data_IF_252144706144
#
_entry.id   IF_252144706144
#
_cell.length_a   1.000
_cell.length_b   1.000
_cell.length_c   1.000
_cell.angle_alpha   90.00
_cell.angle_beta   90.00
_cell.angle_gamma   90.00
#
_symmetry.space_group_name_H-M   'P 1'
#
loop_
_entity.id
_entity.type
_entity.pdbx_description
1 polymer ?
#
# COMPACT_ATOMS: atom_id res chain seq x y z
N UNK A 1 -22.78 -19.59 1.38
CA UNK A 1 -20.81 -18.72 0.99
C UNK A 1 -20.29 -20.08 1.70
N UNK A 2 -19.00 -20.42 0.69
CA UNK A 2 -18.05 -21.93 1.04
C UNK A 2 -17.11 -20.95 2.07
N UNK A 3 -16.56 -21.48 3.35
CA UNK A 3 -15.32 -20.69 3.76
C UNK A 3 -14.21 -20.21 2.58
N UNK A 4 -13.90 -20.81 2.01
CA UNK A 4 -13.22 -20.17 0.86
C UNK A 4 -13.11 -18.92 -0.03
N UNK A 5 -14.70 -18.71 0.20
CA UNK A 5 -15.49 -18.02 -0.32
C UNK A 5 -15.64 -16.46 0.38
N UNK A 6 -15.52 -16.79 1.39
CA UNK A 6 -15.75 -16.02 2.64
C UNK A 6 -14.59 -14.95 2.83
N UNK A 7 -13.30 -16.17 2.96
CA UNK A 7 -12.44 -15.47 3.05
C UNK A 7 -11.47 -14.63 1.93
N UNK A 8 -11.69 -15.19 0.64
CA UNK A 8 -11.66 -14.45 -0.55
C UNK A 8 -12.17 -12.83 -0.57
N UNK A 9 -13.35 -12.78 -0.36
CA UNK A 9 -14.10 -12.02 -0.15
C UNK A 9 -13.75 -10.74 1.14
N UNK A 10 -13.37 -11.05 2.34
CA UNK A 10 -12.26 -10.76 3.47
C UNK A 10 -10.64 -10.00 2.40
N UNK A 11 -10.57 -10.86 1.90
CA UNK A 11 -8.53 -10.93 1.36
C UNK A 11 -9.45 -9.57 0.03
N UNK A 12 -10.19 -9.36 -0.77
CA UNK A 12 -10.91 -8.45 -1.51
C UNK A 12 -10.67 -7.07 -0.84
N UNK A 13 -11.26 -7.34 0.29
CA UNK A 13 -12.15 -6.37 1.05
C UNK A 13 -10.44 -5.46 1.28
N UNK A 14 -9.70 -6.24 2.01
CA UNK A 14 -8.51 -5.57 2.80
C UNK A 14 -7.88 -5.20 1.59
N UNK A 15 -7.66 -5.86 0.31
CA UNK A 15 -6.82 -5.11 -0.59
C UNK A 15 -7.28 -4.06 -1.32
N UNK A 16 -8.46 -3.89 -1.33
CA UNK A 16 -9.31 -2.94 -1.85
C UNK A 16 -9.01 -1.49 -1.05
N UNK A 17 -9.01 -1.61 0.59
CA UNK A 17 -8.71 -0.67 1.91
C UNK A 17 -7.44 -0.45 1.17
N UNK A 18 -6.27 -1.17 1.19
CA UNK A 18 -5.19 -0.56 1.01
C UNK A 18 -4.72 0.22 -0.34
N UNK A 19 -5.35 -0.70 -1.69
CA UNK A 19 -4.91 0.20 -3.03
C UNK A 19 -6.31 1.17 -3.14
N UNK A 20 -6.80 1.69 -2.19
CA UNK A 20 -7.58 2.82 -2.27
C UNK A 20 -7.05 3.92 -1.59
N UNK A 21 -6.03 3.80 -0.68
CA UNK A 21 -5.34 4.34 0.92
C UNK A 21 -4.19 5.26 -0.40
N UNK A 22 -3.80 4.00 -0.83
CA UNK A 22 -2.60 4.48 -1.86
C UNK A 22 -2.85 5.22 -3.03
N UNK A 23 -4.26 5.08 -3.55
CA UNK A 23 -4.86 6.13 -4.48
C UNK A 23 -4.77 7.20 -4.32
N UNK A 24 -5.40 7.06 -3.11
CA UNK A 24 -6.03 8.88 -2.40
C UNK A 24 -4.57 9.89 -2.21
N UNK A 25 -3.41 9.11 -1.49
CA UNK A 25 -2.53 9.65 -1.40
C UNK A 25 -2.00 10.16 -2.80
N UNK A 26 -1.70 9.02 -3.85
CA UNK A 26 -1.46 9.65 -5.29
C UNK A 26 -1.91 11.18 -6.02
N UNK A 27 -3.29 10.55 -6.02
CA UNK A 27 -3.91 12.06 -6.42
C UNK A 27 -4.83 12.71 -5.88
N UNK A 28 -4.65 12.84 -4.29
CA UNK A 28 -5.42 14.44 -3.92
C UNK A 28 -4.09 14.67 -2.71
N UNK A 29 -3.47 13.66 -2.25
CA UNK A 29 -3.26 14.13 -0.87
C UNK A 29 -1.45 14.88 -1.42
N UNK A 30 -0.31 13.96 -2.13
CA UNK A 30 0.93 14.50 -2.06
C UNK A 30 0.18 15.51 -3.31
N UNK A 31 -0.80 15.89 -4.19
CA UNK A 31 -1.02 16.96 -4.77
C UNK A 31 -1.60 18.50 -3.82
N UNK A 32 -2.00 17.89 -2.94
CA UNK A 32 -2.17 18.76 -1.83
C UNK A 32 -1.12 19.66 -0.92
N UNK A 33 -0.56 18.25 -0.66
CA UNK A 33 1.03 18.98 0.09
C UNK A 33 2.12 19.59 -0.55
N UNK A 34 2.09 19.06 -2.10
CA UNK A 34 2.55 20.29 -2.47
C UNK A 34 2.64 21.66 -2.77
N UNK A 35 1.84 22.09 -2.11
CA UNK A 35 1.06 23.69 -2.70
C UNK A 35 1.41 24.26 -1.11
N UNK A 36 1.61 23.68 -0.28
CA UNK A 36 1.82 23.91 1.35
C UNK A 36 3.60 24.51 1.59
N UNK A 37 3.89 25.80 2.29
CA UNK A 37 5.20 25.58 2.61
C UNK A 37 6.09 24.65 3.21
N UNK A 38 7.07 24.25 2.82
CA UNK A 38 8.35 23.05 3.04
C UNK A 38 7.70 22.65 4.82
N UNK A 39 7.94 23.79 5.95
CA UNK A 39 7.97 23.93 7.50
C UNK A 39 5.99 22.86 7.83
N UNK A 40 4.91 23.14 6.78
CA UNK A 40 3.95 22.88 7.23
C UNK A 40 4.14 21.11 6.13
N UNK A 41 4.77 21.13 5.15
CA UNK A 41 4.69 19.59 4.44
C UNK A 41 5.32 18.19 5.35
N UNK A 42 6.25 18.89 6.06
CA UNK A 42 7.01 18.43 6.80
C UNK A 42 6.67 17.97 8.08
N UNK A 43 5.62 19.11 8.65
CA UNK A 43 4.89 18.45 9.92
C UNK A 43 3.69 17.97 9.52
N UNK A 44 3.23 17.70 8.49
CA UNK A 44 1.62 17.17 8.04
C UNK A 44 2.19 15.69 7.87
N UNK A 45 3.34 15.85 7.20
CA UNK A 45 4.00 14.16 6.62
C UNK A 45 4.44 12.94 7.94
N UNK A 46 5.11 13.70 8.84
CA UNK A 46 5.50 13.47 10.18
C UNK A 46 4.41 12.82 11.03
N UNK A 47 3.14 14.11 11.36
CA UNK A 47 2.50 13.55 11.90
C UNK A 47 1.42 12.26 11.55
N UNK A 48 1.19 12.12 9.85
CA UNK A 48 0.16 11.47 9.49
C UNK A 48 1.11 10.10 9.17
N UNK A 49 2.67 10.02 8.75
CA UNK A 49 3.44 8.94 9.28
C UNK A 49 3.07 8.24 10.75
N UNK A 50 3.07 8.99 11.72
CA UNK A 50 2.72 8.39 12.97
C UNK A 50 1.37 7.99 13.44
N UNK A 51 0.77 8.82 12.43
CA UNK A 51 -1.26 8.42 12.63
C UNK A 51 -1.44 7.35 12.37
N UNK A 52 -0.46 6.53 10.75
CA UNK A 52 -1.09 5.52 10.25
C UNK A 52 0.12 4.45 10.54
N UNK A 53 0.21 4.61 11.55
CA UNK A 53 1.27 3.06 12.55
C UNK A 53 0.00 2.67 13.27
N UNK A 54 -1.41 2.59 13.27
CA UNK A 54 -2.59 1.98 14.16
C UNK A 54 -2.72 0.82 13.26
N UNK A 55 -3.70 -0.34 14.48
CA UNK A 55 -4.13 -1.45 14.28
C UNK A 55 -4.93 -1.80 13.08
N UNK A 56 -5.64 -0.89 12.79
CA UNK A 56 -6.71 -1.08 11.87
C UNK A 56 -5.80 -0.59 10.17
N UNK A 57 -4.85 -0.23 9.78
CA UNK A 57 -4.50 0.08 8.66
C UNK A 57 -3.53 -1.26 8.49
N UNK A 58 -2.65 -1.52 9.86
CA UNK A 58 -1.80 -3.10 10.27
C UNK A 58 -2.54 -4.01 9.61
N UNK A 59 -4.09 -4.25 9.97
CA UNK A 59 -5.03 -5.49 9.68
C UNK A 59 -4.81 -5.13 8.29
N UNK A 60 -5.03 -4.43 7.59
CA UNK A 60 -5.69 -4.68 6.14
C UNK A 60 -4.52 -4.94 5.55
N UNK A 61 -3.18 -3.63 5.33
CA UNK A 61 -2.01 -4.48 5.32
C UNK A 61 -0.93 -5.40 5.26
N UNK A 62 -1.06 -5.99 6.63
CA UNK A 62 -0.41 -7.46 6.74
C UNK A 62 -1.84 -8.83 6.34
N UNK A 63 -2.99 -8.08 6.80
CA UNK A 63 -4.02 -9.00 6.89
C UNK A 63 -3.79 -9.27 5.04
N UNK A 64 -3.89 -8.28 4.55
CA UNK A 64 -3.82 -8.44 2.98
C UNK A 64 -2.52 -9.06 2.30
N UNK A 65 -1.50 -9.39 2.95
CA UNK A 65 -0.17 -10.11 2.58
C UNK A 65 -0.26 -11.52 3.23
N UNK A 66 -0.99 -11.60 4.19
CA UNK A 66 -0.93 -13.14 4.59
C UNK A 66 -1.99 -13.81 4.07
N UNK A 67 -3.12 -13.59 3.82
CA UNK A 67 -4.60 -13.90 3.14
C UNK A 67 -4.20 -14.66 1.40
N UNK A 68 -3.66 -13.29 1.14
CA UNK A 68 -3.50 -13.49 -0.73
C UNK A 68 -2.80 -15.15 -0.73
N UNK A 69 -1.72 -15.31 -0.29
CA UNK A 69 -1.06 -16.44 -0.60
C UNK A 69 -2.48 -18.19 0.51
N UNK A 70 -2.79 -17.82 1.49
CA UNK A 70 -3.79 -18.23 2.09
C UNK A 70 -5.12 -18.84 0.75
N UNK A 71 -5.34 -17.70 0.32
CA UNK A 71 -6.13 -18.09 -0.86
C UNK A 71 -5.68 -18.89 -1.87
N UNK A 72 -4.38 -18.48 -2.65
CA UNK A 72 -3.67 -19.32 -3.28
C UNK A 72 -3.57 -20.97 -2.98
N UNK A 73 -3.42 -21.04 -1.78
CA UNK A 73 -3.12 -22.69 -1.41
C UNK A 73 -5.29 -23.24 -1.09
N UNK A 74 -5.90 -22.24 -0.71
CA UNK A 74 -7.25 -23.09 -0.71
C UNK A 74 -8.33 -23.11 -2.00
N UNK A 75 -7.39 -22.77 -3.35
CA UNK A 75 -8.10 -22.17 -4.54
C UNK A 75 -7.06 -23.33 -5.42
N UNK A 76 -6.00 -24.02 -4.73
CA UNK A 76 -5.10 -24.81 -6.27
C UNK A 76 -5.64 -25.80 -6.82
N UNK A 77 -6.66 -26.19 -7.17
CA UNK A 77 -7.12 -26.85 -7.28
C UNK A 77 -8.22 -26.53 -8.76
N UNK A 78 -8.33 -24.92 -9.11
CA UNK A 78 -9.07 -24.05 -9.39
C UNK A 78 -7.86 -23.35 -10.78
N UNK A 79 -8.03 -23.89 -11.30
CA UNK A 79 -6.36 -23.48 -12.50
C UNK A 79 -6.30 -21.73 -12.35
N UNK A 80 -7.47 -21.62 -12.94
CA UNK A 80 -7.78 -20.25 -13.31
C UNK A 80 -7.45 -18.91 -12.34
N UNK A 81 -8.44 -19.21 -10.87
CA UNK A 81 -8.34 -18.78 -9.43
C UNK A 81 -7.01 -18.44 -8.84
N UNK A 82 -6.13 -20.17 -9.02
CA UNK A 82 -5.10 -20.59 -8.82
C UNK A 82 -3.92 -19.03 -9.15
N UNK A 83 -4.08 -19.19 -10.78
CA UNK A 83 -2.89 -18.24 -11.30
C UNK A 83 -3.05 -16.94 -10.97
N UNK A 84 -4.59 -16.76 -11.36
CA UNK A 84 -4.54 -14.83 -10.69
C UNK A 84 -4.38 -14.68 -9.28
N UNK A 85 -4.60 -15.59 -8.33
CA UNK A 85 -4.25 -14.80 -7.30
C UNK A 85 -3.01 -15.48 -6.73
N UNK A 86 -1.59 -16.09 -7.47
CA UNK A 86 -0.44 -16.19 -7.32
C UNK A 86 -0.10 -14.80 -8.18
N UNK A 87 -0.26 -14.67 -8.48
CA UNK A 87 -0.08 -13.16 -9.62
C UNK A 87 -0.48 -11.54 -8.68
N UNK A 88 -1.19 -12.03 -8.41
CA UNK A 88 -1.80 -10.82 -7.01
C UNK A 88 -0.88 -10.97 -6.05
N UNK A 89 -1.01 -12.13 -5.23
CA UNK A 89 0.29 -12.30 -4.51
C UNK A 89 2.05 -11.91 -4.74
N UNK A 90 2.17 -12.14 -5.67
CA UNK A 90 3.32 -12.17 -6.18
C UNK A 90 3.68 -10.44 -6.32
N UNK A 91 2.59 -9.44 -7.33
CA UNK A 91 2.75 -8.30 -7.15
C UNK A 91 2.68 -7.43 -6.00
N UNK A 92 1.76 -8.00 -4.86
CA UNK A 92 1.34 -7.45 -3.74
C UNK A 92 2.83 -7.58 -2.43
N UNK A 93 3.47 -8.53 -2.83
CA UNK A 93 4.31 -8.91 -2.05
C UNK A 93 5.73 -7.63 -2.60
N UNK A 94 5.83 -8.48 -3.78
CA UNK A 94 6.79 -7.03 -4.50
C UNK A 94 6.61 -5.75 -4.55
N UNK A 95 5.54 -5.19 -4.96
CA UNK A 95 5.44 -3.67 -5.35
C UNK A 95 5.14 -3.07 -4.06
N UNK A 96 3.75 -3.92 -3.58
CA UNK A 96 4.03 -3.05 -2.26
C UNK A 96 3.84 -3.43 -1.00
N UNK A 97 4.37 -4.59 -0.46
CA UNK A 97 5.44 -5.12 0.85
C UNK A 97 6.77 -4.59 0.47
N UNK A 98 7.24 -5.38 -0.50
CA UNK A 98 8.75 -4.81 -0.67
C UNK A 98 9.41 -3.20 -0.66
N UNK A 99 8.25 -2.71 -1.60
CA UNK A 99 8.61 -1.39 -1.81
C UNK A 99 8.18 -0.30 -0.55
N UNK A 100 7.79 -1.12 0.76
CA UNK A 100 7.00 -0.49 1.67
C UNK A 100 8.71 -0.47 2.67
N UNK A 101 9.39 -1.58 2.80
CA UNK A 101 9.67 -2.28 3.62
C UNK A 101 11.25 -1.97 3.41
N UNK A 102 11.23 -1.97 2.00
CA UNK A 102 12.86 -1.29 1.50
C UNK A 102 13.12 0.55 0.94
N UNK A 103 11.67 1.10 0.94
CA UNK A 103 11.84 2.29 0.37
C UNK A 103 11.39 3.34 1.33
N UNK A 104 9.95 2.97 1.64
CA UNK A 104 8.81 4.10 2.17
C UNK A 104 9.43 4.35 3.71
N UNK A 105 9.47 2.85 4.00
CA UNK A 105 9.40 3.16 5.45
C UNK A 105 11.21 3.90 6.22
N UNK A 106 12.07 3.43 5.54
CA UNK A 106 13.57 4.13 5.47
C UNK A 106 13.66 5.70 5.81
N UNK A 107 12.77 5.94 4.25
CA UNK A 107 12.54 7.54 4.14
C UNK A 107 11.81 8.23 5.18
N UNK A 108 10.52 7.68 5.38
CA UNK A 108 9.68 8.28 6.76
C UNK A 108 10.71 8.04 7.84
N UNK A 109 11.45 7.04 8.10
CA UNK A 109 12.70 6.83 9.51
C UNK A 109 13.19 8.72 9.70
N UNK A 110 14.01 8.62 8.58
CA UNK A 110 14.60 10.02 8.41
C UNK A 110 13.43 11.24 8.41
N UNK A 111 12.66 11.06 7.71
CA UNK A 111 12.09 12.15 8.20
C UNK A 111 11.50 12.33 9.45
N UNK A 112 11.09 11.65 10.06
CA UNK A 112 10.04 11.50 11.61
C UNK A 112 11.32 12.38 12.66
N UNK A 113 12.47 11.63 12.27
CA UNK A 113 14.28 11.84 12.93
C UNK A 113 14.31 13.36 12.36
N UNK A 114 13.84 14.02 12.00
CA UNK A 114 14.46 15.51 11.46
C UNK A 114 13.74 16.13 12.56
N UNK A 115 14.70 17.09 12.99
CA UNK A 115 13.77 18.17 14.04
C UNK A 115 13.57 19.09 13.59
N UNK A 116 12.54 19.35 13.19
CA UNK A 116 11.78 20.48 12.69
C UNK A 116 11.78 21.71 13.61
N UNK A 117 11.65 21.48 14.79
CA UNK A 117 11.82 22.77 15.87
C UNK A 117 12.93 23.76 15.39
N UNK A 118 14.43 22.93 15.24
CA UNK A 118 15.75 23.67 15.91
C UNK A 118 16.03 24.09 14.21
N UNK A 119 15.50 23.29 13.10
CA UNK A 119 16.24 23.38 12.12
C UNK A 119 15.58 24.89 11.52
N UNK A 120 16.69 25.46 10.83
CA UNK A 120 16.43 27.13 9.68
C UNK A 120 15.94 26.55 8.53
N UNK A 121 15.31 27.59 7.63
CA UNK A 121 14.61 27.47 6.33
C UNK A 121 15.64 26.79 5.16
N UNK A 122 16.31 26.75 5.41
CA UNK A 122 17.31 26.19 4.16
C UNK A 122 17.13 24.74 4.66
N UNK A 123 17.51 24.41 5.70
CA UNK A 123 17.66 23.09 6.07
C UNK A 123 16.32 21.88 6.00
N UNK A 124 14.96 22.73 5.84
CA UNK A 124 13.77 21.98 5.89
C UNK A 124 13.74 22.31 4.54
N UNK A 125 13.97 23.07 3.76
CA UNK A 125 13.56 22.73 2.20
C UNK A 125 14.92 21.89 1.08
N UNK A 126 15.91 21.88 2.29
CA UNK A 126 16.81 20.72 1.41
C UNK A 126 15.70 19.11 2.20
N UNK A 127 15.54 18.76 3.56
CA UNK A 127 15.06 18.00 3.69
C UNK A 127 13.67 17.59 2.88
N UNK A 128 12.57 18.71 2.93
CA UNK A 128 11.51 18.13 1.68
C UNK A 128 11.98 18.35 0.35
N UNK A 129 13.40 18.51 -0.19
CA UNK A 129 13.80 17.89 -1.17
C UNK A 129 13.73 16.68 -2.08
N UNK A 130 14.93 15.98 -0.84
CA UNK A 130 15.33 14.99 -0.15
C UNK A 130 14.62 13.55 -0.42
N UNK A 131 13.01 14.59 0.45
CA UNK A 131 12.04 13.43 0.68
C UNK A 131 10.77 13.20 -0.44
N UNK A 132 10.36 14.28 -0.84
CA UNK A 132 9.23 14.28 -1.80
C UNK A 132 9.30 13.96 -2.67
N UNK A 133 10.29 13.86 -3.44
CA UNK A 133 10.30 13.14 -4.98
C UNK A 133 10.53 11.69 -4.85
N UNK A 134 11.57 11.25 -4.12
CA UNK A 134 11.97 9.51 -3.56
C UNK A 134 10.82 8.86 -3.35
N UNK A 135 9.75 9.64 -2.15
CA UNK A 135 8.58 9.33 -1.55
C UNK A 135 7.56 8.51 -2.35
N UNK A 136 7.15 10.04 -3.26
CA UNK A 136 6.14 10.06 -4.43
C UNK A 136 6.48 9.36 -5.28
N UNK A 137 7.36 9.08 -6.20
CA UNK A 137 7.85 7.64 -7.07
C UNK A 137 7.41 5.84 -6.44
N UNK A 138 7.77 6.02 -5.36
CA UNK A 138 7.56 4.83 -4.46
C UNK A 138 6.18 4.75 -4.21
N UNK A 139 5.44 5.57 -3.90
CA UNK A 139 4.08 5.72 -3.63
C UNK A 139 3.28 5.19 -4.33
N UNK A 140 3.89 5.79 -6.19
CA UNK A 140 2.81 5.05 -7.45
C UNK A 140 3.38 4.06 -7.61
N UNK A 141 4.56 3.67 -7.52
CA UNK A 141 4.74 2.09 -7.58
C UNK A 141 3.64 1.03 -6.66
N UNK A 142 3.58 1.95 -5.12
CA UNK A 142 2.65 0.48 -4.46
C UNK A 142 1.08 1.05 -5.16
N UNK A 143 0.85 2.23 -5.47
CA UNK A 143 -0.73 2.45 -6.42
C UNK A 143 -0.88 1.43 -7.40
N UNK A 144 0.35 1.21 -8.22
CA UNK A 144 0.21 0.81 -9.73
C UNK A 144 -0.35 -0.81 -8.77
N UNK A 145 0.89 -1.50 -7.91
CA UNK A 145 0.48 -2.64 -7.68
C UNK A 145 -0.48 -2.84 -7.14
N UNK A 146 -0.62 -2.28 -5.91
CA UNK A 146 -2.36 -2.69 -5.26
C UNK A 146 -3.06 -2.19 -5.81
N UNK A 147 -3.53 -1.72 -6.77
CA UNK A 147 -4.25 -1.21 -7.64
C UNK A 147 -4.72 -2.61 -8.46
N UNK A 148 -3.13 -2.86 -9.35
CA UNK A 148 -3.21 -4.86 -10.55
C UNK A 148 -3.56 -5.77 -9.12
N UNK A 149 -3.50 -5.53 -8.11
CA UNK A 149 -3.66 -6.91 -6.78
C UNK A 149 -5.12 -6.86 -7.06
N UNK A 150 -5.65 -5.74 -6.63
CA UNK A 150 -7.25 -6.03 -6.22
C UNK A 150 -7.96 -6.59 -7.68
N UNK A 151 -7.04 -5.60 -8.70
CA UNK A 151 -7.93 -6.25 -10.13
C UNK A 151 -7.47 -7.64 -10.10
N UNK A 152 -6.81 -8.32 -10.15
CA UNK A 152 -6.45 -9.59 -10.14
C UNK A 152 -7.55 -10.48 -9.53
N UNK A 153 -7.66 -10.00 -8.09
CA UNK A 153 -8.44 -10.56 -6.87
C UNK A 153 -10.08 -10.75 -6.97
N UNK A 154 -10.37 -9.35 -8.10
CA UNK A 154 -11.60 -9.06 -8.27
C UNK A 154 -12.01 -10.01 -9.28
N UNK A 155 -11.22 -10.43 -10.72
CA UNK A 155 -11.41 -11.11 -11.80
C UNK A 155 -11.39 -12.79 -11.33
N UNK A 156 -10.55 -13.21 -10.32
CA UNK A 156 -10.63 -14.24 -9.83
C UNK A 156 -11.69 -14.52 -8.65
N UNK A 157 -12.55 -13.45 -8.13
CA UNK A 157 -14.05 -13.84 -7.65
C UNK A 157 -15.00 -14.20 -8.18
N UNK A 158 -14.85 -13.39 -9.41
CA UNK A 158 -16.06 -13.75 -10.57
C UNK A 158 -15.27 -14.78 -11.72
N UNK A 159 -14.25 -15.31 -11.80
CA UNK A 159 -14.34 -16.45 -12.47
C UNK A 159 -14.89 -17.39 -12.20
N UNK A 160 -15.79 -18.02 -12.57
CA UNK A 160 -16.98 -19.37 -13.00
C UNK A 160 -15.92 -20.55 -13.48
N UNK A 161 -15.73 -21.64 -12.36
CA UNK A 161 -14.57 -22.80 -12.76
C UNK A 161 -16.08 -23.84 -13.27
N UNK A 162 -15.85 -24.59 -14.20
CA UNK A 162 -16.92 -25.88 -14.33
C UNK A 162 -15.66 -26.68 -13.53
N UNK A 163 -17.12 -26.87 -12.58
CA UNK A 163 -16.99 -28.14 -11.62
C UNK A 163 -16.71 -29.29 -12.52
N UNK A 164 -15.93 -29.93 -12.83
CA UNK A 164 -15.25 -30.90 -13.54
C UNK A 164 -15.78 -32.61 -12.63
#
# INVERSE_FOLDING_TARGET
MTFSGVLLTITATLTALVAGLFYAWSVSITLGLARVSDTEYISVFQATNRAIQNPVFLIAFMGTQLLLPVCVFLFYRQTTRFWLLLAATAVYTIGVIGVTFLGNIPLNNKLDNFDLKSANAQEIAVQRKDFETPWNNLNTVRTVSSTLAIILVIIACLSREKDF
#
